data_IF_099883899679
#
_entry.id   IF_099883899679
#
_cell.length_a   1.000
_cell.length_b   1.000
_cell.length_c   1.000
_cell.angle_alpha   90.00
_cell.angle_beta   90.00
_cell.angle_gamma   90.00
#
_symmetry.space_group_name_H-M   'P 1'
#
loop_
_entity.id
_entity.type
_entity.pdbx_description
1 polymer ?
#
# COMPACT_ATOMS: atom_id res chain seq x y z
N UNK A 1 15.91 -1.83 -34.34
CA UNK A 1 17.35 -2.28 -33.37
C UNK A 1 17.94 -1.16 -32.58
N UNK A 2 18.23 -1.55 -31.71
CA UNK A 2 18.97 -0.76 -30.71
C UNK A 2 19.81 -0.11 -31.11
N UNK A 3 20.64 -0.66 -32.07
CA UNK A 3 22.20 -0.38 -33.15
C UNK A 3 22.00 1.28 -33.30
N UNK A 4 20.53 1.25 -33.83
CA UNK A 4 19.79 2.50 -34.58
C UNK A 4 19.59 3.83 -33.26
N UNK A 5 19.40 3.15 -32.16
CA UNK A 5 18.29 4.53 -31.17
C UNK A 5 19.84 5.00 -29.95
N UNK A 6 20.64 3.97 -30.05
CA UNK A 6 21.91 4.22 -29.55
C UNK A 6 22.24 4.44 -27.82
N UNK A 7 20.87 4.30 -27.30
CA UNK A 7 20.07 4.26 -25.68
C UNK A 7 19.33 3.05 -25.50
N UNK A 8 19.40 2.51 -24.13
CA UNK A 8 18.57 1.44 -23.49
C UNK A 8 17.48 1.81 -23.57
N UNK A 9 17.09 3.37 -22.98
CA UNK A 9 15.58 3.77 -22.16
C UNK A 9 14.81 3.24 -23.73
N UNK A 10 13.20 3.23 -23.01
CA UNK A 10 12.13 3.34 -23.47
C UNK A 10 11.80 4.73 -24.04
N UNK A 11 11.65 4.80 -25.27
CA UNK A 11 10.81 6.33 -25.98
C UNK A 11 9.48 5.42 -26.12
N UNK A 12 8.47 6.68 -25.38
CA UNK A 12 6.78 5.60 -25.70
C UNK A 12 6.17 6.29 -26.84
N UNK A 13 5.13 5.81 -27.44
CA UNK A 13 4.70 6.53 -28.10
C UNK A 13 3.76 7.37 -27.74
N UNK A 14 3.29 8.37 -28.63
CA UNK A 14 1.93 9.17 -28.16
C UNK A 14 0.40 8.75 -27.64
N UNK A 15 0.23 8.75 -26.27
CA UNK A 15 -0.93 7.84 -25.79
C UNK A 15 -2.06 8.83 -25.12
N UNK A 16 -3.27 8.52 -25.48
CA UNK A 16 -4.38 9.23 -24.54
C UNK A 16 -4.78 9.17 -23.48
N UNK A 17 -4.12 8.46 -22.88
CA UNK A 17 -4.66 7.71 -21.63
C UNK A 17 -4.25 9.13 -20.39
N UNK A 18 -2.77 9.97 -20.51
CA UNK A 18 -2.81 10.58 -19.63
C UNK A 18 -4.64 11.57 -20.07
N UNK A 19 -4.49 11.99 -20.90
CA UNK A 19 -6.00 13.43 -21.40
C UNK A 19 -7.17 12.26 -20.64
N UNK A 20 -7.20 11.26 -20.99
CA UNK A 20 -8.86 10.71 -20.89
C UNK A 20 -8.52 10.44 -19.09
N UNK A 21 -7.61 10.15 -18.64
CA UNK A 21 -7.64 9.90 -17.02
C UNK A 21 -7.73 11.43 -16.39
N UNK A 22 -7.31 12.49 -16.73
CA UNK A 22 -7.48 13.86 -16.23
C UNK A 22 -8.60 13.86 -15.98
N UNK A 23 -9.18 13.73 -17.28
CA UNK A 23 -10.65 14.10 -17.57
C UNK A 23 -11.74 13.48 -16.84
N UNK A 24 -11.47 11.88 -16.85
CA UNK A 24 -12.42 11.29 -15.67
C UNK A 24 -12.04 11.57 -14.29
N UNK A 25 -10.90 12.45 -14.13
CA UNK A 25 -10.64 12.65 -12.43
C UNK A 25 -11.44 14.21 -12.24
N UNK A 26 -11.34 14.96 -13.29
CA UNK A 26 -12.47 16.21 -13.33
C UNK A 26 -13.76 15.63 -13.36
N UNK A 27 -14.22 14.80 -14.16
CA UNK A 27 -16.00 14.47 -13.73
C UNK A 27 -16.11 13.84 -12.60
N UNK A 28 -15.35 12.86 -12.22
CA UNK A 28 -15.59 12.42 -10.70
C UNK A 28 -15.42 13.39 -9.48
N UNK A 29 -14.67 14.92 -9.50
CA UNK A 29 -14.41 15.38 -8.61
C UNK A 29 -16.06 16.48 -8.62
N UNK A 30 -16.34 16.76 -9.80
CA UNK A 30 -17.25 17.76 -10.39
C UNK A 30 -18.29 16.77 -9.69
N UNK A 31 -18.76 15.11 -10.14
CA UNK A 31 -19.94 14.72 -9.93
C UNK A 31 -20.04 14.30 -8.25
N UNK A 32 -18.72 14.10 -7.63
CA UNK A 32 -18.80 14.13 -6.37
C UNK A 32 -19.39 15.27 -5.41
N UNK A 33 -18.94 16.41 -5.68
CA UNK A 33 -19.42 17.86 -5.34
C UNK A 33 -20.84 18.00 -5.68
N UNK A 34 -21.54 17.51 -6.92
CA UNK A 34 -22.45 17.99 -6.95
C UNK A 34 -23.29 16.60 -6.31
N UNK A 35 -22.92 15.51 -5.87
CA UNK A 35 -23.63 14.32 -5.32
C UNK A 35 -23.59 15.00 -3.54
N UNK A 36 -22.40 14.77 -2.97
CA UNK A 36 -22.86 15.69 -1.69
C UNK A 36 -23.84 16.77 -1.56
N UNK A 37 -23.39 17.61 -2.74
CA UNK A 37 -24.60 19.03 -2.28
C UNK A 37 -25.91 18.78 -3.16
N UNK A 38 -26.29 17.68 -3.15
CA UNK A 38 -28.01 16.95 -3.66
C UNK A 38 -28.27 17.60 -5.15
N UNK A 39 -27.43 17.88 -6.10
CA UNK A 39 -28.22 18.64 -7.14
C UNK A 39 -28.27 17.42 -8.25
N UNK A 40 -29.23 17.56 -9.11
CA UNK A 40 -29.90 17.14 -10.13
C UNK A 40 -28.66 16.05 -11.31
N UNK A 41 -28.76 15.14 -11.26
CA UNK A 41 -27.70 14.37 -11.96
C UNK A 41 -25.96 14.03 -11.56
N UNK A 42 -25.43 14.71 -10.18
CA UNK A 42 -24.31 14.67 -9.69
C UNK A 42 -24.27 12.85 -9.48
N UNK A 43 -25.26 11.85 -8.95
CA UNK A 43 -24.70 10.45 -8.81
C UNK A 43 -24.35 10.41 -9.60
N UNK A 44 -24.68 10.10 -11.60
CA UNK A 44 -24.47 9.95 -12.56
C UNK A 44 -23.47 10.46 -12.98
N UNK A 45 -23.39 11.66 -12.78
CA UNK A 45 -22.02 12.31 -13.11
C UNK A 45 -20.79 11.41 -12.72
N UNK A 46 -20.84 11.42 -11.05
CA UNK A 46 -19.99 10.68 -10.49
C UNK A 46 -19.47 9.41 -10.76
N UNK A 47 -20.69 8.30 -10.89
CA UNK A 47 -20.77 7.23 -11.11
C UNK A 47 -19.67 7.13 -12.58
N UNK A 48 -20.08 7.64 -13.51
CA UNK A 48 -19.57 7.38 -14.78
C UNK A 48 -17.85 8.55 -15.30
N UNK A 49 -17.81 9.39 -13.89
CA UNK A 49 -16.26 9.65 -13.93
C UNK A 49 -16.05 8.55 -13.21
N UNK A 50 -16.12 7.69 -11.89
CA UNK A 50 -15.78 6.50 -11.88
C UNK A 50 -15.11 5.48 -12.83
N UNK A 51 -16.54 5.33 -13.60
CA UNK A 51 -16.01 4.22 -14.74
C UNK A 51 -15.41 4.73 -15.55
N UNK A 52 -15.62 5.84 -16.36
CA UNK A 52 -13.90 6.42 -17.14
C UNK A 52 -12.89 6.30 -16.24
N UNK A 53 -12.45 6.40 -15.24
CA UNK A 53 -11.00 6.55 -14.46
C UNK A 53 -11.05 5.02 -14.70
N UNK A 54 -11.60 3.85 -14.51
CA UNK A 54 -11.50 2.29 -14.29
C UNK A 54 -11.29 2.04 -15.65
N UNK A 55 -12.03 2.27 -16.90
CA UNK A 55 -11.79 2.16 -18.15
C UNK A 55 -10.04 2.43 -18.05
N UNK A 56 -10.01 3.74 -18.27
CA UNK A 56 -8.52 4.45 -18.47
C UNK A 56 -7.14 3.75 -18.05
N UNK A 57 -7.75 3.14 -16.84
CA UNK A 57 -6.64 2.44 -16.04
C UNK A 57 -6.17 1.48 -16.60
N UNK A 58 -7.79 0.68 -16.98
CA UNK A 58 -7.50 -0.87 -17.59
C UNK A 58 -6.85 -1.13 -18.71
N UNK A 59 -7.09 0.29 -20.08
CA UNK A 59 -6.61 0.36 -21.08
C UNK A 59 -4.78 0.86 -21.36
N UNK A 60 -5.10 1.34 -20.01
CA UNK A 60 -3.24 2.15 -19.99
C UNK A 60 -2.37 1.04 -19.36
N UNK A 61 -2.99 -0.05 -18.44
CA UNK A 61 -2.20 -1.08 -17.95
C UNK A 61 -1.69 -2.01 -19.15
N UNK A 62 -3.47 -1.78 -19.87
CA UNK A 62 -2.99 -3.51 -21.08
C UNK A 62 -1.97 -2.94 -22.06
N UNK A 63 -1.73 -2.07 -22.10
CA UNK A 63 -0.80 -0.74 -23.72
C UNK A 63 0.87 -0.93 -22.66
N UNK A 64 1.04 -1.21 -21.35
CA UNK A 64 2.11 -0.88 -20.70
C UNK A 64 2.52 -2.62 -20.70
N UNK A 65 1.25 -3.64 -20.52
CA UNK A 65 1.62 -5.10 -20.54
C UNK A 65 1.50 -5.44 -21.99
N UNK A 66 1.36 -4.53 -22.82
CA UNK A 66 2.06 -5.06 -24.53
C UNK A 66 3.16 -4.60 -24.85
N UNK A 67 3.38 -3.29 -24.33
CA UNK A 67 4.65 -2.34 -24.69
C UNK A 67 5.87 -3.64 -24.00
N UNK A 68 5.59 -4.07 -22.65
CA UNK A 68 6.60 -4.69 -22.28
C UNK A 68 6.52 -6.59 -22.93
N UNK A 69 5.81 -7.17 -22.72
CA UNK A 69 5.68 -8.20 -22.82
C UNK A 69 5.30 -8.31 -24.39
N UNK A 70 4.70 -7.84 -25.44
CA UNK A 70 4.71 -8.74 -26.49
C UNK A 70 5.99 -7.75 -27.63
N UNK A 71 6.13 -6.41 -27.63
CA UNK A 71 7.36 -5.32 -28.18
C UNK A 71 8.41 -5.45 -27.40
N UNK A 72 8.34 -6.08 -26.53
CA UNK A 72 9.97 -6.36 -25.68
C UNK A 72 10.89 -4.76 -25.38
N UNK A 73 9.75 -3.85 -25.03
CA UNK A 73 10.71 -2.82 -24.57
C UNK A 73 11.27 -2.04 -23.30
N UNK A 74 10.88 -3.30 -22.50
CA UNK A 74 11.48 -3.38 -21.28
C UNK A 74 13.05 -3.97 -20.67
N UNK A 75 13.93 -3.18 -21.28
CA UNK A 75 14.84 -3.40 -21.28
C UNK A 75 15.63 -3.26 -19.71
N UNK A 76 17.06 -4.01 -19.37
CA UNK A 76 16.94 -4.07 -17.59
C UNK A 76 17.32 -2.87 -17.02
N UNK A 77 17.48 -1.65 -18.18
CA UNK A 77 17.58 -0.52 -17.32
C UNK A 77 16.50 0.12 -17.31
N UNK A 78 15.31 -0.31 -18.15
CA UNK A 78 13.80 0.31 -18.28
C UNK A 78 13.31 -0.60 -16.93
N UNK A 79 13.70 -1.79 -16.36
CA UNK A 79 13.23 -2.47 -15.72
C UNK A 79 13.58 -1.75 -14.15
N UNK A 80 14.45 -1.16 -13.78
CA UNK A 80 14.66 -0.24 -12.93
C UNK A 80 13.90 1.00 -12.49
N UNK A 81 13.23 1.48 -13.43
CA UNK A 81 12.63 2.70 -13.49
C UNK A 81 10.92 2.40 -12.45
N UNK A 82 10.47 0.80 -13.07
CA UNK A 82 9.37 0.89 -12.56
C UNK A 82 9.28 0.56 -10.75
N UNK A 83 10.89 -0.03 -10.86
CA UNK A 83 11.35 -0.76 -9.31
C UNK A 83 10.74 0.70 -8.45
N UNK A 84 11.99 1.76 -8.99
CA UNK A 84 12.55 2.87 -8.03
C UNK A 84 11.13 3.78 -8.36
N UNK A 85 10.02 3.48 -9.00
CA UNK A 85 8.87 4.76 -9.15
C UNK A 85 7.87 3.83 -7.82
N UNK A 86 8.14 2.61 -7.69
CA UNK A 86 6.88 1.93 -6.75
C UNK A 86 7.39 2.24 -5.41
N UNK A 87 8.50 1.78 -5.00
CA UNK A 87 9.34 2.35 -3.77
C UNK A 87 8.54 3.92 -3.31
N UNK A 88 8.50 5.13 -3.94
CA UNK A 88 8.25 6.22 -3.58
C UNK A 88 7.05 6.48 -2.88
N UNK A 89 5.73 5.39 -4.51
CA UNK A 89 4.52 5.71 -3.97
C UNK A 89 4.09 4.90 -2.94
N UNK A 90 4.91 3.28 -2.63
CA UNK A 90 4.68 3.00 -1.76
C UNK A 90 4.78 3.86 -0.46
N UNK A 91 5.70 4.69 -0.25
CA UNK A 91 6.21 5.73 0.82
C UNK A 91 5.37 7.10 0.92
N UNK A 92 4.71 6.93 -0.31
CA UNK A 92 3.64 8.32 -0.21
C UNK A 92 2.04 7.66 0.40
N UNK A 93 2.14 6.33 0.45
CA UNK A 93 0.69 5.48 1.01
C UNK A 93 1.04 5.15 2.44
N UNK A 94 2.25 5.04 2.96
CA UNK A 94 2.27 4.74 4.41
C UNK A 94 2.68 6.44 4.74
N UNK A 95 2.65 7.46 4.54
CA UNK A 95 2.59 8.88 4.81
C UNK A 95 1.30 9.11 4.73
N UNK A 96 0.34 8.94 4.01
CA UNK A 96 -1.25 9.14 3.69
C UNK A 96 -1.87 8.52 4.76
N UNK A 97 -1.08 7.02 5.54
CA UNK A 97 -2.11 6.19 6.19
C UNK A 97 -1.59 7.09 7.34
N UNK A 98 -0.40 7.49 8.13
CA UNK A 98 0.17 7.72 9.15
C UNK A 98 -0.35 8.81 9.70
N UNK A 99 -1.22 9.79 8.80
CA UNK A 99 -2.10 10.71 9.33
C UNK A 99 -3.48 10.32 9.94
N UNK A 100 -4.11 9.04 9.54
CA UNK A 100 -4.93 8.68 10.07
C UNK A 100 -4.69 8.27 11.34
N UNK A 101 -3.06 7.46 11.75
CA UNK A 101 -2.93 7.18 13.24
C UNK A 101 -2.28 8.37 14.22
N UNK A 102 -2.16 9.22 13.46
CA UNK A 102 -1.76 10.31 14.11
C UNK A 102 -3.40 11.04 14.43
N UNK A 103 -4.09 11.52 13.63
CA UNK A 103 -5.49 11.57 14.64
C UNK A 103 -5.68 10.92 15.18
N UNK A 104 -6.20 9.44 15.50
CA UNK A 104 -6.55 8.17 16.12
C UNK A 104 -6.01 8.70 17.77
N UNK A 105 -4.50 8.58 17.10
CA UNK A 105 -3.34 8.88 18.44
C UNK A 105 -3.86 10.33 19.34
N UNK A 106 -4.01 11.32 18.48
CA UNK A 106 -3.97 12.66 19.12
C UNK A 106 -5.40 12.74 20.36
N UNK A 107 -6.70 12.04 19.17
CA UNK A 107 -7.90 12.08 20.10
C UNK A 107 -7.46 11.17 21.44
N UNK A 108 -7.04 10.10 21.34
CA UNK A 108 -6.93 8.55 22.04
C UNK A 108 -6.30 9.05 23.79
N UNK A 109 -5.12 10.09 23.59
CA UNK A 109 -4.11 10.70 24.45
C UNK A 109 -4.39 11.33 25.22
N UNK A 110 -5.40 12.53 24.74
CA UNK A 110 -5.88 13.70 25.70
C UNK A 110 -7.17 12.90 25.02
N UNK A 111 -8.12 12.82 25.79
CA UNK A 111 -9.73 12.79 24.95
C UNK A 111 -10.35 14.39 25.90
N UNK A 112 -11.23 14.80 24.79
CA UNK A 112 -12.04 15.92 25.21
C UNK A 112 -12.54 16.02 26.55
N UNK A 113 -12.74 17.49 27.01
CA UNK A 113 -14.02 17.29 28.18
C UNK A 113 -15.67 16.60 27.71
N UNK A 114 -15.78 17.04 26.12
CA UNK A 114 -17.07 16.80 25.35
C UNK A 114 -17.17 15.17 25.75
N UNK A 115 -16.64 14.21 25.07
CA UNK A 115 -16.25 12.79 25.20
C UNK A 115 -15.67 12.22 26.70
N UNK A 116 -16.23 13.53 27.61
CA UNK A 116 -15.94 12.83 29.48
C UNK A 116 -14.74 12.82 29.36
N UNK A 117 -13.74 12.96 28.75
CA UNK A 117 -12.02 12.81 29.13
C UNK A 117 -11.92 11.61 29.51
N UNK A 118 -12.32 10.63 28.84
CA UNK A 118 -11.89 8.98 28.89
C UNK A 118 -11.90 8.33 27.01
N UNK A 119 -10.93 7.31 27.42
CA UNK A 119 -11.34 6.64 26.17
C UNK A 119 -11.59 5.22 26.42
N UNK A 120 -12.15 4.82 25.09
CA UNK A 120 -13.07 4.69 24.52
C UNK A 120 -14.53 6.10 24.89
N UNK A 121 -15.21 6.57 24.18
CA UNK A 121 -15.94 7.60 24.82
C UNK A 121 -17.17 7.15 25.79
N UNK A 122 -17.92 7.42 26.45
CA UNK A 122 -18.52 6.22 26.96
C UNK A 122 -19.76 6.29 26.21
N UNK A 123 -20.69 4.97 26.56
CA UNK A 123 -21.65 4.88 25.47
C UNK A 123 -21.13 3.97 23.84
N UNK A 124 -20.05 3.58 23.38
CA UNK A 124 -19.80 2.78 22.29
C UNK A 124 -18.97 2.09 23.00
N UNK A 125 -19.86 0.71 22.37
CA UNK A 125 -19.48 -0.48 22.92
C UNK A 125 -18.13 -0.93 21.63
N UNK A 126 -17.30 -1.20 22.50
CA UNK A 126 -15.88 -1.36 21.29
C UNK A 126 -15.93 -2.55 21.21
N UNK A 127 -15.62 -3.49 19.95
CA UNK A 127 -15.12 -4.40 19.43
C UNK A 127 -14.61 -5.53 20.44
N UNK A 128 -14.38 -6.32 20.64
CA UNK A 128 -13.80 -7.38 21.26
C UNK A 128 -11.92 -8.13 20.19
N UNK A 129 -11.02 -7.09 20.42
CA UNK A 129 -10.11 -7.51 19.85
C UNK A 129 -9.15 -9.01 19.65
N UNK A 130 -10.40 -9.62 20.54
CA UNK A 130 -9.85 -11.35 20.90
C UNK A 130 -10.74 -12.25 19.61
N UNK A 131 -11.65 -11.84 18.93
CA UNK A 131 -12.91 -12.18 17.97
C UNK A 131 -12.30 -12.09 16.63
N UNK A 132 -13.28 -11.15 15.69
CA UNK A 132 -12.61 -11.24 13.93
C UNK A 132 -11.47 -10.32 13.85
N UNK A 133 -11.22 -9.30 14.61
CA UNK A 133 -10.08 -8.52 14.37
C UNK A 133 -8.83 -9.53 14.74
N UNK A 134 -8.74 -10.17 15.19
CA UNK A 134 -7.57 -11.26 15.96
C UNK A 134 -7.50 -12.30 15.03
N UNK A 135 -8.89 -13.06 14.37
CA UNK A 135 -8.53 -13.79 12.82
C UNK A 135 -8.11 -13.38 11.79
N UNK A 136 -8.66 -12.14 11.76
CA UNK A 136 -7.98 -11.33 10.30
C UNK A 136 -6.33 -11.19 10.58
N UNK A 137 -5.73 -11.00 10.87
CA UNK A 137 -4.17 -10.95 11.70
C UNK A 137 -3.14 -12.26 11.01
N UNK A 138 -3.95 -13.77 11.11
CA UNK A 138 -3.14 -14.73 10.76
C UNK A 138 -3.79 -15.02 9.01
N UNK A 139 -4.73 -14.33 8.55
CA UNK A 139 -5.40 -14.98 7.40
C UNK A 139 -4.11 -13.81 6.71
N UNK A 140 -4.29 -12.15 7.19
CA UNK A 140 -3.24 -12.01 6.14
C UNK A 140 -1.88 -12.36 6.10
N UNK A 141 -1.02 -12.60 7.62
CA UNK A 141 0.11 -13.16 7.25
C UNK A 141 0.25 -14.33 7.03
N UNK A 142 -0.31 -15.47 6.79
CA UNK A 142 -0.67 -16.41 5.85
C UNK A 142 -0.53 -16.40 4.32
N UNK A 143 -1.37 -14.70 4.37
CA UNK A 143 -1.67 -14.30 2.89
C UNK A 143 -0.17 -13.88 2.52
N UNK A 144 0.81 -12.99 3.30
CA UNK A 144 2.25 -12.82 2.98
C UNK A 144 3.12 -13.90 2.88
N UNK A 145 3.20 -15.08 3.66
CA UNK A 145 3.69 -16.04 3.59
C UNK A 145 3.92 -17.10 2.05
N UNK A 146 1.89 -17.08 1.42
CA UNK A 146 2.05 -17.19 0.13
C UNK A 146 2.10 -16.85 -0.73
N UNK A 147 2.38 -15.05 -0.74
CA UNK A 147 2.96 -14.41 -1.46
C UNK A 147 4.37 -14.57 -2.12
N UNK A 148 4.98 -14.68 -0.61
CA UNK A 148 6.38 -15.39 -0.95
C UNK A 148 6.90 -16.58 -0.87
N UNK A 149 5.80 -17.50 -0.88
CA UNK A 149 5.74 -18.45 -1.77
C UNK A 149 5.66 -19.00 -2.99
N UNK A 150 4.85 -17.64 -3.92
CA UNK A 150 4.97 -17.41 -5.21
C UNK A 150 5.87 -17.10 -5.32
N UNK A 151 6.48 -15.61 -5.32
CA UNK A 151 8.20 -15.54 -5.39
C UNK A 151 8.91 -16.36 -5.40
N UNK A 152 9.38 -17.18 -4.63
CA UNK A 152 10.19 -18.26 -4.96
C UNK A 152 10.01 -19.40 -5.74
N UNK A 153 8.62 -20.04 -5.83
CA UNK A 153 8.40 -20.20 -7.31
C UNK A 153 8.92 -20.00 -8.51
N UNK A 154 8.65 -18.76 -8.43
CA UNK A 154 8.45 -17.56 -10.19
C UNK A 154 10.11 -17.77 -10.18
N UNK A 155 11.18 -17.23 -9.31
CA UNK A 155 12.33 -17.42 -8.84
C UNK A 155 13.09 -18.99 -9.56
N UNK A 156 12.58 -19.97 -9.33
CA UNK A 156 12.55 -21.35 -9.00
C UNK A 156 12.28 -22.16 -10.53
N UNK A 157 11.52 -20.78 -11.46
CA UNK A 157 10.83 -21.73 -12.70
C UNK A 157 9.71 -22.61 -12.36
N UNK A 158 8.86 -22.45 -11.63
CA UNK A 158 8.17 -23.39 -11.10
C UNK A 158 6.72 -22.86 -11.22
N UNK A 159 6.27 -22.58 -12.42
CA UNK A 159 5.14 -21.78 -13.06
C UNK A 159 4.21 -22.13 -11.84
N UNK A 160 3.73 -23.66 -12.13
CA UNK A 160 2.29 -24.40 -11.77
C UNK A 160 1.90 -23.92 -10.42
N UNK A 161 3.48 -24.06 -9.45
CA UNK A 161 2.91 -23.74 -8.08
C UNK A 161 3.07 -22.25 -7.79
N UNK A 162 3.71 -21.43 -8.81
CA UNK A 162 3.52 -19.93 -8.46
C UNK A 162 2.07 -19.81 -8.99
N UNK A 163 1.44 -20.45 -9.79
CA UNK A 163 -0.17 -20.36 -10.33
C UNK A 163 -0.84 -20.62 -8.73
N UNK A 164 -0.59 -21.62 -8.02
CA UNK A 164 -1.59 -22.22 -6.82
C UNK A 164 -1.28 -21.20 -5.95
N UNK A 165 0.46 -21.09 -5.54
CA UNK A 165 0.47 -19.63 -4.42
C UNK A 165 -0.45 -18.57 -4.88
N UNK A 166 -0.73 -17.95 -5.81
CA UNK A 166 -1.50 -17.15 -6.16
C UNK A 166 -2.43 -16.92 -5.52
N UNK A 167 -3.56 -18.15 -6.14
CA UNK A 167 -4.57 -18.49 -6.22
C UNK A 167 -4.94 -18.76 -4.31
N UNK A 168 -3.24 -19.13 -4.12
CA UNK A 168 -4.49 -19.00 -2.70
C UNK A 168 -3.90 -17.80 -1.58
N UNK A 169 -3.25 -17.66 -1.94
CA UNK A 169 -3.09 -15.70 -1.39
C UNK A 169 -4.27 -15.06 -1.61
N UNK A 170 -5.14 -14.94 -2.94
CA UNK A 170 -6.20 -14.01 -3.47
C UNK A 170 -7.32 -14.86 -2.74
N UNK A 171 -7.64 -16.02 -2.52
CA UNK A 171 -8.44 -16.86 -1.71
C UNK A 171 -8.67 -16.32 0.18
N UNK A 172 -7.40 -16.44 0.74
CA UNK A 172 -7.04 -15.39 2.07
C UNK A 172 -7.07 -13.98 2.23
N UNK A 173 -6.99 -13.43 1.32
CA UNK A 173 -7.32 -12.08 0.95
C UNK A 173 -8.65 -11.98 0.47
N UNK A 174 -9.92 -12.26 -0.07
CA UNK A 174 -10.91 -12.64 -0.07
C UNK A 174 -11.54 -13.22 1.22
N UNK A 175 -11.09 -13.77 1.85
CA UNK A 175 -11.79 -14.39 3.10
C UNK A 175 -11.49 -13.35 4.13
N UNK A 176 -10.60 -12.61 4.40
CA UNK A 176 -10.13 -11.28 4.84
C UNK A 176 -11.05 -10.16 4.30
N UNK A 177 -11.32 -10.01 3.61
CA UNK A 177 -12.36 -9.18 3.12
C UNK A 177 -13.90 -9.00 3.46
N UNK A 178 -14.16 -10.28 3.22
CA UNK A 178 -15.83 -11.23 4.03
C UNK A 178 -15.53 -10.48 5.35
N UNK A 179 -14.45 -10.84 6.02
CA UNK A 179 -14.78 -10.81 7.50
C UNK A 179 -14.70 -9.29 7.96
N UNK A 180 -13.79 -8.39 7.30
CA UNK A 180 -13.66 -6.97 7.11
C UNK A 180 -15.25 -6.30 7.25
N UNK A 181 -16.07 -7.38 5.98
CA UNK A 181 -16.83 -6.60 5.30
C UNK A 181 -18.02 -7.25 6.61
N UNK A 182 -18.35 -8.30 7.28
CA UNK A 182 -18.73 -8.90 8.71
C UNK A 182 -18.84 -7.44 10.34
N UNK A 183 -17.09 -7.60 9.44
CA UNK A 183 -17.73 -6.50 11.10
C UNK A 183 -17.80 -5.29 11.50
N UNK A 184 -17.77 -4.65 9.83
CA UNK A 184 -18.91 -3.12 9.55
C UNK A 184 -20.28 -3.43 9.70
N UNK A 185 -20.76 -4.72 9.25
CA UNK A 185 -22.07 -4.86 9.41
C UNK A 185 -22.50 -5.06 11.18
N UNK A 186 -21.97 -5.65 11.81
CA UNK A 186 -22.00 -6.35 13.08
C UNK A 186 -21.58 -5.27 13.81
N UNK A 187 -20.67 -4.06 13.46
CA UNK A 187 -20.40 -2.83 14.91
C UNK A 187 -21.32 -2.29 15.33
N UNK A 188 -21.39 -2.28 16.70
CA UNK A 188 -22.65 -1.56 16.85
C UNK A 188 -22.41 -0.08 17.18
N UNK A 189 -21.68 0.67 16.39
CA UNK A 189 -21.38 2.24 15.97
C UNK A 189 -20.92 2.33 14.83
N UNK A 190 -21.35 3.45 14.75
CA UNK A 190 -21.45 3.94 12.91
C UNK A 190 -20.05 5.57 12.60
N UNK A 191 -19.80 5.67 11.58
CA UNK A 191 -19.29 6.18 10.96
C UNK A 191 -19.04 7.92 11.77
N UNK A 192 -20.62 8.36 11.99
CA UNK A 192 -21.35 9.46 12.71
C UNK A 192 -21.04 9.33 14.44
N UNK A 193 -20.61 8.29 15.07
CA UNK A 193 -19.99 7.95 16.11
C UNK A 193 -19.05 8.59 16.81
N UNK A 194 -19.06 9.85 17.32
CA UNK A 194 -18.31 10.70 17.44
C UNK A 194 -16.50 10.39 17.39
N UNK A 195 -15.89 11.22 17.67
CA UNK A 195 -14.12 11.07 16.89
C UNK A 195 -13.76 9.38 17.05
N UNK A 196 -14.26 8.43 18.05
CA UNK A 196 -13.76 7.27 17.81
C UNK A 196 -14.55 6.54 16.63
N UNK A 197 -15.57 6.70 16.10
CA UNK A 197 -16.37 5.94 14.79
C UNK A 197 -15.76 6.30 13.82
N UNK A 198 -15.70 8.03 13.81
CA UNK A 198 -14.78 8.71 12.89
C UNK A 198 -13.52 8.34 11.95
N UNK A 199 -12.76 8.03 13.24
CA UNK A 199 -11.22 7.75 13.23
C UNK A 199 -11.06 6.29 12.81
N UNK A 200 -11.89 5.47 13.74
CA UNK A 200 -11.97 3.43 13.08
C UNK A 200 -12.17 3.41 11.64
N UNK A 201 -13.27 4.08 11.23
CA UNK A 201 -13.56 3.54 10.19
C UNK A 201 -12.87 4.07 8.81
N UNK A 202 -12.44 5.42 8.89
CA UNK A 202 -11.64 6.13 7.94
C UNK A 202 -10.74 5.62 7.77
N UNK A 203 -9.52 4.82 8.75
CA UNK A 203 -8.89 4.38 8.87
C UNK A 203 -8.90 2.67 8.65
N UNK A 204 -9.41 2.18 8.94
CA UNK A 204 -9.79 0.76 8.55
C UNK A 204 -10.59 0.51 7.38
N UNK A 205 -11.11 1.42 6.85
CA UNK A 205 -11.76 1.55 5.70
C UNK A 205 -10.65 2.24 4.61
N UNK A 206 -10.11 2.97 4.81
CA UNK A 206 -8.72 3.10 3.97
C UNK A 206 -8.14 2.01 3.44
N UNK A 207 -7.75 1.23 4.43
CA UNK A 207 -6.61 0.12 4.66
C UNK A 207 -7.33 -1.07 3.82
N UNK A 208 -8.75 -1.46 4.10
CA UNK A 208 -10.10 -2.39 3.58
C UNK A 208 -10.04 -1.89 1.62
N UNK A 209 -9.76 -1.09 1.62
CA UNK A 209 -9.64 0.11 0.24
C UNK A 209 -8.66 -0.57 -0.72
N UNK A 210 -6.95 -0.64 0.34
CA UNK A 210 -6.00 -0.96 -0.34
C UNK A 210 -5.50 -2.34 0.13
N UNK A 211 -6.44 -3.05 0.77
CA UNK A 211 -6.53 -4.50 0.44
C UNK A 211 -7.07 -5.10 -1.01
N UNK A 212 -8.16 -4.58 -1.23
CA UNK A 212 -9.18 -4.69 -2.34
C UNK A 212 -8.12 -4.05 -3.97
N UNK A 213 -7.46 -3.69 -3.64
CA UNK A 213 -6.80 -2.82 -4.77
C UNK A 213 -4.94 -4.42 -5.08
N UNK A 214 -4.77 -4.17 -3.97
CA UNK A 214 -3.85 -5.36 -3.57
C UNK A 214 -4.46 -6.62 -3.98
N UNK A 215 -5.53 -7.02 -3.88
CA UNK A 215 -6.17 -8.09 -4.18
C UNK A 215 -5.91 -8.14 -5.84
N UNK A 216 -6.71 -7.21 -6.09
CA UNK A 216 -6.73 -7.10 -8.09
C UNK A 216 -5.69 -7.18 -8.67
N UNK A 217 -4.50 -6.19 -7.77
CA UNK A 217 -3.22 -6.39 -8.49
C UNK A 217 -2.31 -7.92 -8.64
N UNK A 218 -3.09 -8.50 -7.72
CA UNK A 218 -2.47 -9.99 -7.69
C UNK A 218 -3.16 -10.54 -8.41
N UNK A 219 -4.29 -10.50 -8.32
CA UNK A 219 -5.13 -11.17 -9.73
C UNK A 219 -5.12 -11.06 -10.77
N UNK A 220 -4.24 -10.05 -11.74
CA UNK A 220 -3.98 -9.66 -12.76
C UNK A 220 -2.26 -10.11 -12.54
N UNK A 221 -1.68 -10.66 -11.41
CA UNK A 221 -0.34 -11.23 -11.65
C UNK A 221 -0.33 -12.77 -11.94
N UNK A 222 -1.16 -13.19 -11.56
CA UNK A 222 -2.18 -14.50 -11.17
C UNK A 222 -2.12 -14.82 -12.70
N UNK A 223 -3.15 -14.13 -12.92
CA UNK A 223 -3.54 -13.98 -14.71
C UNK A 223 -2.89 -14.39 -15.26
N UNK A 224 -1.66 -13.36 -15.59
CA UNK A 224 -0.54 -13.42 -16.15
C UNK A 224 0.72 -14.19 -16.20
N UNK A 225 0.91 -14.90 -15.02
CA UNK A 225 1.49 -16.24 -14.68
C UNK A 225 1.27 -17.27 -15.46
N UNK A 226 -0.14 -17.43 -15.06
CA UNK A 226 -0.85 -18.80 -15.40
C UNK A 226 -0.65 -18.72 -17.82
N UNK A 227 -1.06 -17.09 -17.91
CA UNK A 227 -0.97 -16.74 -19.03
C UNK A 227 0.72 -17.02 -20.08
N UNK A 228 1.66 -17.40 -18.80
CA UNK A 228 3.03 -17.27 -19.01
C UNK A 228 3.67 -15.89 -19.43
N UNK A 229 3.27 -15.02 -18.90
CA UNK A 229 4.03 -13.42 -19.16
C UNK A 229 5.33 -13.29 -18.18
N UNK A 230 4.87 -14.07 -17.18
CA UNK A 230 5.92 -13.93 -16.21
C UNK A 230 6.56 -14.55 -16.22
N UNK A 231 8.18 -14.43 -16.29
CA UNK A 231 9.87 -15.57 -16.08
C UNK A 231 10.25 -15.29 -15.29
N UNK A 232 11.57 -15.96 -14.91
CA UNK A 232 12.14 -15.94 -13.99
C UNK A 232 13.35 -14.62 -13.79
N UNK A 233 13.42 -14.08 -14.75
CA UNK A 233 14.55 -12.90 -15.39
C UNK A 233 13.95 -12.09 -14.98
N UNK A 234 12.18 -11.99 -15.51
CA UNK A 234 11.65 -10.42 -15.85
C UNK A 234 10.15 -10.77 -15.35
N UNK A 235 10.35 -10.20 -13.85
CA UNK A 235 8.63 -10.22 -13.19
C UNK A 235 8.47 -9.20 -12.74
N UNK A 236 8.63 -8.01 -12.51
CA UNK A 236 8.87 -6.97 -12.48
C UNK A 236 7.26 -6.43 -12.27
N UNK A 237 6.37 -6.51 -11.98
CA UNK A 237 4.85 -6.03 -11.88
C UNK A 237 4.56 -7.21 -10.71
N UNK A 238 5.17 -8.36 -10.72
CA UNK A 238 4.61 -9.69 -9.79
C UNK A 238 5.52 -8.58 -8.57
N UNK A 239 6.60 -7.98 -8.30
CA UNK A 239 7.69 -7.66 -7.48
C UNK A 239 6.70 -6.07 -7.03
N UNK A 240 6.40 -5.69 -8.07
CA UNK A 240 5.38 -4.43 -7.34
C UNK A 240 3.90 -4.74 -6.41
N UNK A 241 3.48 -5.50 -6.93
CA UNK A 241 2.48 -6.63 -6.73
C UNK A 241 2.51 -7.26 -5.62
N UNK A 242 4.04 -7.69 -4.68
CA UNK A 242 4.37 -8.34 -3.67
C UNK A 242 4.49 -6.98 -2.69
N UNK A 243 5.37 -6.20 -3.27
CA UNK A 243 5.96 -4.98 -2.12
C UNK A 243 4.76 -4.59 -1.79
N UNK A 244 3.70 -4.14 -2.64
CA UNK A 244 2.51 -3.57 -2.31
C UNK A 244 1.48 -4.84 -1.25
N UNK A 245 1.50 -5.98 -1.29
CA UNK A 245 1.18 -6.76 -0.46
C UNK A 245 1.58 -6.85 1.15
N UNK A 246 3.00 -6.92 0.95
CA UNK A 246 3.56 -6.86 2.12
C UNK A 246 3.34 -5.62 3.40
N UNK A 247 2.97 -4.30 2.42
CA UNK A 247 2.92 -2.85 2.87
C UNK A 247 1.62 -3.02 3.15
N UNK A 248 0.82 -3.73 2.85
CA UNK A 248 -0.47 -3.80 3.37
C UNK A 248 -0.67 -4.49 4.50
N UNK A 249 -0.16 -5.84 4.75
CA UNK A 249 0.14 -6.44 5.77
C UNK A 249 0.75 -5.98 7.02
N UNK A 250 1.70 -5.39 6.82
CA UNK A 250 2.35 -4.59 7.95
C UNK A 250 1.61 -3.50 8.78
N UNK A 251 0.71 -3.06 7.61
CA UNK A 251 -0.22 -1.53 8.29
C UNK A 251 -1.31 -2.20 9.11
N UNK A 252 -1.70 -3.66 8.83
CA UNK A 252 -2.95 -3.97 9.72
C UNK A 252 -2.45 -4.35 10.93
N UNK A 253 -0.98 -5.10 10.95
CA UNK A 253 -0.20 -5.98 12.19
C UNK A 253 0.32 -4.27 13.13
N UNK A 254 0.43 -3.20 12.59
CA UNK A 254 1.07 -2.07 13.03
C UNK A 254 -0.19 -1.30 14.27
N UNK A 255 -1.07 -1.52 13.85
CA UNK A 255 -2.87 -0.74 14.21
C UNK A 255 -3.31 -2.26 15.04
N UNK A 256 -3.54 -1.32 16.64
CA UNK A 256 -4.45 -2.74 17.09
C UNK A 256 -3.62 -3.62 18.12
N UNK A 257 -2.56 -3.09 18.97
CA UNK A 257 -1.95 -3.91 20.04
C UNK A 257 -2.95 -3.19 21.32
N UNK A 258 -4.24 -3.59 21.77
CA UNK A 258 -4.61 -3.34 22.56
C UNK A 258 -3.84 -2.53 24.72
N UNK A 259 -3.58 -1.27 24.65
CA UNK A 259 -3.00 -1.28 25.82
C UNK A 259 -3.92 -1.47 26.89
N UNK A 260 -4.04 -2.50 27.30
CA UNK A 260 -5.32 -2.73 28.18
C UNK A 260 -4.43 -3.56 29.71
N UNK A 261 -2.79 -3.24 29.98
CA UNK A 261 -2.79 -3.94 30.94
C UNK A 261 -1.54 -2.96 31.23
N UNK A 262 -1.54 -2.36 32.71
CA UNK A 262 -1.10 -1.31 33.48
C UNK A 262 0.44 -1.75 33.59
N UNK A 263 1.07 -2.81 33.16
CA UNK A 263 2.49 -3.50 33.17
C UNK A 263 3.20 -4.09 31.83
N UNK A 264 3.61 -3.05 31.01
CA UNK A 264 4.45 -3.21 29.91
C UNK A 264 4.46 -1.71 29.09
N UNK A 265 4.71 -0.72 30.06
CA UNK A 265 4.96 0.89 29.50
C UNK A 265 6.11 1.11 28.74
N UNK A 266 6.76 0.01 27.84
CA UNK A 266 7.99 -0.22 27.53
C UNK A 266 8.82 -0.31 26.12
N UNK A 267 7.56 -1.14 25.44
CA UNK A 267 8.17 -1.76 24.60
C UNK A 267 8.16 -0.83 23.08
N UNK A 268 7.42 -0.40 22.71
CA UNK A 268 7.44 0.07 21.17
C UNK A 268 7.75 1.53 20.96
N UNK A 269 6.75 1.98 22.05
CA UNK A 269 6.87 3.67 22.28
C UNK A 269 8.34 4.14 22.63
N UNK A 270 8.92 3.37 24.02
CA UNK A 270 10.65 3.54 23.96
C UNK A 270 11.52 2.88 22.88
N UNK A 271 11.08 2.14 21.95
CA UNK A 271 11.86 2.11 21.11
C UNK A 271 11.74 3.06 20.14
N UNK A 272 10.77 3.05 19.61
CA UNK A 272 10.56 4.81 18.88
C UNK A 272 11.39 5.76 19.70
N UNK A 273 11.31 6.14 21.10
CA UNK A 273 11.72 7.36 21.67
C UNK A 273 13.37 7.34 22.19
N UNK A 274 13.77 5.53 22.46
CA UNK A 274 15.37 4.98 22.22
C UNK A 274 16.43 5.06 21.37
N UNK A 275 15.26 5.49 20.11
CA UNK A 275 16.29 5.30 19.07
C UNK A 275 16.98 6.86 18.65
N UNK A 276 16.26 7.98 19.24
CA UNK A 276 16.41 9.47 19.57
C UNK A 276 18.11 9.10 20.63
N UNK A 277 19.38 9.58 19.75
CA UNK A 277 20.39 9.99 20.24
C UNK A 277 19.68 11.33 21.40
N UNK A 278 20.00 11.68 22.95
CA UNK A 278 20.10 13.43 22.97
C UNK A 278 20.98 13.55 23.23
N UNK A 279 21.77 13.79 21.76
CA UNK A 279 22.86 14.98 21.03
C UNK A 279 22.47 15.35 19.91
N UNK A 280 21.78 16.75 19.90
CA UNK A 280 22.68 17.38 18.92
C UNK A 280 21.84 18.71 18.89
N UNK A 281 22.59 19.40 20.13
CA UNK A 281 23.01 20.50 20.05
C UNK A 281 23.90 21.35 18.70
N UNK A 282 23.07 22.41 18.27
CA UNK A 282 23.46 23.67 17.37
C UNK A 282 23.53 22.65 15.73
N UNK A 283 23.09 23.81 14.81
CA UNK A 283 22.78 23.82 13.42
C UNK A 283 22.37 22.93 12.58
N UNK A 284 20.99 23.65 12.21
CA UNK A 284 20.09 23.06 11.62
C UNK A 284 20.48 23.36 10.39
N UNK A 285 20.63 22.42 9.44
CA UNK A 285 19.99 22.33 8.18
C UNK A 285 19.36 21.04 7.41
N UNK A 286 18.29 20.99 7.46
CA UNK A 286 17.32 20.11 6.35
C UNK A 286 17.02 18.73 7.66
N UNK A 287 16.19 18.95 8.39
CA UNK A 287 15.50 17.74 8.69
C UNK A 287 14.64 17.15 7.86
N UNK A 288 14.20 17.58 6.24
CA UNK A 288 13.87 17.00 5.57
C UNK A 288 14.66 15.49 5.08
N UNK A 289 15.99 15.80 4.85
CA UNK A 289 16.58 14.55 4.66
C UNK A 289 16.63 14.18 5.69
N UNK A 290 16.64 14.09 6.89
CA UNK A 290 17.02 13.31 8.05
C UNK A 290 15.74 12.45 8.29
N UNK A 291 14.60 12.86 7.90
CA UNK A 291 13.23 11.99 7.48
C UNK A 291 13.21 11.55 6.43
N UNK A 292 13.49 11.45 5.42
CA UNK A 292 13.37 10.42 4.25
C UNK A 292 14.44 9.58 4.08
N UNK A 293 15.82 10.28 4.81
CA UNK A 293 16.79 9.33 5.53
C UNK A 293 16.41 8.06 6.11
N UNK A 294 15.08 8.21 7.41
CA UNK A 294 14.72 7.60 8.20
C UNK A 294 13.85 6.36 7.79
N UNK A 295 12.62 7.18 7.02
CA UNK A 295 11.93 6.18 5.85
C UNK A 295 12.38 5.52 5.29
N UNK A 296 13.17 6.07 4.50
CA UNK A 296 14.28 4.74 3.32
C UNK A 296 15.01 3.97 4.22
N UNK A 297 15.42 4.17 5.20
CA UNK A 297 16.22 2.85 5.83
C UNK A 297 15.03 2.40 6.81
N UNK A 298 13.93 2.88 7.28
CA UNK A 298 13.03 2.05 7.57
C UNK A 298 12.11 0.65 6.69
N UNK A 299 11.71 1.27 5.47
CA UNK A 299 11.41 0.66 4.18
C UNK A 299 12.53 -0.32 3.80
N UNK A 300 13.92 0.33 3.66
CA UNK A 300 14.88 -0.98 3.61
C UNK A 300 15.00 -2.03 4.23
N UNK A 301 15.01 -1.45 5.79
CA UNK A 301 15.00 -2.93 6.44
C UNK A 301 13.82 -3.65 6.62
N UNK A 302 12.56 -3.33 6.32
CA UNK A 302 11.44 -3.90 5.98
C UNK A 302 11.55 -4.93 4.37
N UNK A 303 12.04 -4.70 3.78
CA UNK A 303 12.59 -5.35 2.56
C UNK A 303 13.57 -6.19 2.31
N UNK A 304 14.88 -5.60 3.39
CA UNK A 304 15.50 -6.73 3.41
C UNK A 304 15.22 -8.07 4.69
N UNK A 305 14.70 -7.41 5.74
CA UNK A 305 14.10 -8.62 6.48
C UNK A 305 13.19 -9.73 5.77
N UNK A 306 12.44 -9.30 4.80
CA UNK A 306 11.70 -9.85 3.51
C UNK A 306 12.16 -10.76 2.85
N UNK A 307 13.01 -10.12 2.20
CA UNK A 307 13.98 -10.98 1.14
C UNK A 307 15.04 -11.82 1.09
N UNK A 308 15.71 -11.92 2.29
CA UNK A 308 16.57 -12.82 3.07
C UNK A 308 17.96 -12.64 2.05
N UNK A 309 18.05 -11.85 1.75
CA UNK A 309 19.25 -11.13 0.15
C UNK A 309 19.96 -9.85 1.29
N UNK A 310 21.28 -9.39 1.22
CA UNK A 310 21.65 -8.25 1.58
C UNK A 310 21.75 -7.69 0.54
N UNK A 311 21.02 -6.54 0.48
CA UNK A 311 20.75 -5.44 -0.92
C UNK A 311 21.56 -4.65 -0.98
N UNK A 312 22.41 -4.50 0.37
CA UNK A 312 24.15 -3.23 0.99
C UNK A 312 24.92 -3.42 -0.51
N UNK A 313 24.90 -4.10 -1.20
CA UNK A 313 25.92 -4.62 -1.92
C UNK A 313 26.42 -4.05 -3.06
N UNK A 314 24.95 -3.80 -3.80
CA UNK A 314 24.55 -3.92 -5.38
C UNK A 314 24.16 -2.60 -5.20
N UNK A 315 24.23 -1.57 -4.69
CA UNK A 315 23.11 -0.17 -4.84
C UNK A 315 24.72 1.26 -5.08
N UNK A 316 25.99 0.38 -4.97
CA UNK A 316 27.00 1.71 -5.44
C UNK A 316 28.01 1.37 -5.66
N UNK A 317 28.40 1.82 -7.19
CA UNK A 317 29.76 2.01 -7.42
C UNK A 317 29.24 3.43 -8.33
N UNK A 318 29.02 4.30 -7.90
CA UNK A 318 28.93 5.58 -8.77
C UNK A 318 28.47 7.01 -8.33
N UNK A 319 28.94 7.09 -6.95
CA UNK A 319 28.42 8.63 -6.46
C UNK A 319 29.99 9.15 -5.70
N UNK A 320 31.48 8.72 -6.67
CA UNK A 320 32.49 9.94 -6.10
C UNK A 320 32.47 10.61 -7.19
N UNK A 321 31.36 12.11 -6.39
CA UNK A 321 31.83 13.33 -6.71
C UNK A 321 32.08 13.91 -5.52
N UNK A 322 33.53 13.90 -5.69
CA UNK A 322 34.32 15.51 -4.87
C UNK A 322 33.92 16.45 -5.47
N UNK A 323 32.82 17.43 -4.39
CA UNK A 323 33.58 18.73 -4.51
C UNK A 323 34.34 19.28 -3.00
N UNK A 324 34.83 20.48 -3.41
CA UNK A 324 35.87 21.20 -2.51
C UNK A 324 34.97 22.17 -1.66
#
# INVERSE_FOLDING_TARGET
MIESQRHSYHLVDPSPWPISGSLGALATTVGGVMYMHSFQGGATLLSLGLIFILYTMFVWWRDVLRESTLEGHHTKVVQLGPRYGSIPFIVSEVMFLFAFFRASSHSSLAPTVEIGGIWPPKGIGVLDPREIPFLNTPILLSSGAAVTWAHHAILAGKEKRAVYALVATVSLALVFTGFQGMEYYQAPFTISDSIYGSTFFLATGFHGFHVIIGTLFLIVCGIRQYLGHLTKEHHVGFEAAAWYWHFVDVERNSGFRNESSNTKRTGLFQRITAAFPASLGKSVPNAWQSLVELIYDFVLNLVNEQIGGNVKQEFFPCISVTYI
#
